data_IF_514822802679
#
_entry.id   IF_514822802679
#
_cell.length_a   1.000
_cell.length_b   1.000
_cell.length_c   1.000
_cell.angle_alpha   90.00
_cell.angle_beta   90.00
_cell.angle_gamma   90.00
#
_symmetry.space_group_name_H-M   'P 1'
#
loop_
_entity.id
_entity.type
_entity.pdbx_description
1 polymer ?
#
# COMPACT_ATOMS: atom_id res chain seq x y z
N UNK A 1 -35.79 -10.67 4.28
CA UNK A 1 -36.41 -11.93 3.74
C UNK A 1 -35.48 -13.08 3.17
N UNK A 2 -34.74 -13.23 2.34
CA UNK A 2 -34.38 -14.42 2.15
C UNK A 2 -33.50 -15.43 3.03
N UNK A 3 -33.23 -14.68 4.15
CA UNK A 3 -32.99 -14.94 5.53
C UNK A 3 -33.90 -16.70 6.06
N UNK A 4 -35.40 -16.11 5.84
CA UNK A 4 -36.34 -16.48 6.47
C UNK A 4 -37.03 -17.56 5.59
N UNK A 5 -36.78 -17.51 3.82
CA UNK A 5 -37.09 -18.64 3.22
C UNK A 5 -35.68 -19.37 3.43
N UNK A 6 -34.89 -19.24 3.06
CA UNK A 6 -33.69 -20.22 3.82
C UNK A 6 -34.07 -21.14 4.69
N UNK A 7 -34.34 -20.57 5.81
CA UNK A 7 -34.77 -21.64 7.14
C UNK A 7 -35.52 -22.34 6.67
N UNK A 8 -36.49 -21.43 5.75
CA UNK A 8 -38.19 -22.66 6.17
C UNK A 8 -37.84 -23.74 4.97
N UNK A 9 -37.27 -23.27 3.94
CA UNK A 9 -36.59 -24.50 2.96
C UNK A 9 -35.34 -25.37 3.56
N UNK A 10 -34.83 -25.20 4.80
CA UNK A 10 -34.31 -26.42 5.66
C UNK A 10 -32.60 -26.36 5.54
N UNK A 11 -32.40 -24.88 5.04
CA UNK A 11 -30.83 -24.73 4.66
C UNK A 11 -30.21 -24.39 6.17
N UNK A 12 -28.71 -25.22 6.08
CA UNK A 12 -28.04 -24.78 7.13
C UNK A 12 -28.25 -23.18 7.67
N UNK A 13 -28.11 -23.00 8.79
CA UNK A 13 -28.01 -21.85 9.57
C UNK A 13 -26.79 -20.95 9.07
N UNK A 14 -26.03 -21.33 9.07
CA UNK A 14 -24.66 -20.42 8.54
C UNK A 14 -25.14 -20.03 7.01
N UNK A 15 -25.63 -21.14 6.02
CA UNK A 15 -25.88 -20.75 4.56
C UNK A 15 -27.10 -19.27 4.90
N UNK A 16 -28.26 -20.04 5.56
CA UNK A 16 -28.80 -18.58 6.13
C UNK A 16 -28.74 -17.18 6.55
N UNK A 17 -27.95 -17.22 7.92
CA UNK A 17 -27.05 -16.36 8.25
C UNK A 17 -26.19 -15.31 6.89
N UNK A 18 -25.61 -16.41 5.85
CA UNK A 18 -24.79 -15.47 5.06
C UNK A 18 -25.95 -14.48 4.25
N UNK A 19 -26.78 -15.50 3.83
CA UNK A 19 -28.14 -14.48 3.31
C UNK A 19 -28.57 -13.26 3.79
N UNK A 20 -28.42 -13.17 5.30
CA UNK A 20 -28.48 -12.00 5.81
C UNK A 20 -27.92 -11.01 5.70
N UNK A 21 -26.30 -11.34 5.79
CA UNK A 21 -24.96 -10.93 5.99
C UNK A 21 -24.49 -10.43 4.67
N UNK A 22 -24.92 -10.81 3.70
CA UNK A 22 -24.20 -10.51 2.58
C UNK A 22 -24.54 -8.99 2.18
N UNK A 23 -25.14 -8.32 2.56
CA UNK A 23 -26.19 -6.53 2.46
C UNK A 23 -25.12 -6.13 3.01
N UNK A 24 -24.45 -6.45 4.10
CA UNK A 24 -23.76 -5.74 5.38
C UNK A 24 -22.58 -5.53 4.43
N UNK A 25 -21.87 -4.53 4.95
CA UNK A 25 -22.22 -2.95 5.33
C UNK A 25 -23.33 -2.66 4.47
N UNK A 26 -24.35 -2.02 4.84
CA UNK A 26 -25.65 -1.19 3.91
C UNK A 26 -25.40 0.20 3.82
N UNK A 27 -24.88 0.94 4.60
CA UNK A 27 -24.06 2.41 4.91
C UNK A 27 -22.78 2.42 5.99
N UNK A 28 -22.25 3.64 5.72
CA UNK A 28 -21.42 4.29 5.86
C UNK A 28 -21.45 4.10 7.88
N UNK A 29 -20.79 3.28 8.73
CA UNK A 29 -20.66 3.18 9.93
C UNK A 29 -21.98 2.02 10.34
N UNK A 30 -22.66 1.37 9.08
CA UNK A 30 -22.97 0.16 9.34
C UNK A 30 -22.13 -1.06 9.94
N UNK A 31 -22.90 -1.95 11.17
CA UNK A 31 -22.81 -3.09 11.52
C UNK A 31 -22.32 -3.76 10.03
N UNK A 32 -20.77 -5.01 10.46
CA UNK A 32 -20.57 -5.64 9.13
C UNK A 32 -20.78 -7.04 9.32
N UNK A 33 -20.84 -8.00 8.27
CA UNK A 33 -20.81 -9.27 8.71
C UNK A 33 -19.93 -10.00 9.36
N UNK A 34 -21.01 -10.69 10.53
CA UNK A 34 -19.95 -11.35 11.28
C UNK A 34 -19.38 -12.69 11.57
N UNK A 35 -19.87 -13.78 10.85
CA UNK A 35 -19.45 -14.24 9.60
C UNK A 35 -18.44 -14.40 8.98
N UNK A 36 -17.55 -15.40 8.71
CA UNK A 36 -16.72 -15.71 7.71
C UNK A 36 -17.46 -16.13 6.48
N UNK A 37 -18.69 -16.84 6.19
CA UNK A 37 -19.60 -17.17 4.98
C UNK A 37 -19.83 -15.54 4.55
N UNK A 38 -20.25 -15.32 5.56
CA UNK A 38 -21.33 -13.92 5.71
C UNK A 38 -20.38 -12.55 4.85
N UNK A 39 -19.44 -12.80 5.47
CA UNK A 39 -18.54 -11.49 4.93
C UNK A 39 -17.58 -11.99 3.26
N UNK A 40 -17.37 -12.95 3.20
CA UNK A 40 -17.08 -13.81 2.14
C UNK A 40 -18.15 -13.55 0.63
N UNK A 41 -19.32 -13.84 0.68
CA UNK A 41 -21.03 -13.60 -0.05
C UNK A 41 -20.69 -12.21 0.09
N UNK A 42 -20.30 -11.48 0.69
CA UNK A 42 -20.47 -9.52 0.67
C UNK A 42 -19.41 -8.92 -0.25
N UNK A 43 -18.26 -9.54 0.32
CA UNK A 43 -17.11 -9.07 -1.25
C UNK A 43 -17.51 -9.64 -2.00
N UNK A 44 -18.03 -11.19 -2.21
CA UNK A 44 -18.07 -11.62 -3.49
C UNK A 44 -19.33 -10.51 -4.63
N UNK A 45 -20.69 -10.05 -3.94
CA UNK A 45 -21.52 -9.60 -4.21
C UNK A 45 -21.34 -7.93 -4.44
N UNK A 46 -20.18 -7.38 -3.98
CA UNK A 46 -19.91 -5.95 -3.95
C UNK A 46 -18.73 -6.24 -5.18
N UNK A 47 -17.90 -6.91 -5.13
CA UNK A 47 -16.63 -6.91 -6.16
C UNK A 47 -17.96 -7.06 -7.69
N UNK A 48 -18.71 -8.18 -7.40
CA UNK A 48 -19.35 -8.28 -8.72
C UNK A 48 -20.29 -6.61 -9.14
N UNK A 49 -21.30 -6.25 -8.21
CA UNK A 49 -21.70 -5.38 -8.41
C UNK A 49 -20.60 -3.90 -8.96
N UNK A 50 -19.01 -3.94 -8.69
CA UNK A 50 -18.50 -2.41 -8.85
C UNK A 50 -17.64 -3.31 -10.51
N UNK A 51 -17.27 -4.36 -10.50
CA UNK A 51 -16.83 -4.74 -12.05
C UNK A 51 -18.24 -4.74 -12.63
N UNK A 52 -19.18 -5.54 -12.78
CA UNK A 52 -19.98 -5.42 -13.21
C UNK A 52 -20.69 -3.76 -14.12
N UNK A 53 -21.19 -2.87 -13.10
CA UNK A 53 -21.16 -1.80 -13.08
C UNK A 53 -20.18 -0.35 -13.47
N UNK A 54 -18.97 -0.48 -13.90
CA UNK A 54 -17.74 -0.16 -14.15
C UNK A 54 -17.97 -0.87 -15.99
N UNK A 55 -18.19 -2.37 -15.86
CA UNK A 55 -17.93 -2.85 -17.47
C UNK A 55 -19.04 -1.66 -18.39
N UNK A 56 -19.55 -1.46 -18.12
CA UNK A 56 -20.94 -0.68 -18.70
C UNK A 56 -20.82 0.67 -18.98
N UNK A 57 -19.99 1.06 -18.30
CA UNK A 57 -19.41 2.72 -18.37
C UNK A 57 -20.71 3.36 -16.81
N UNK A 58 -20.98 2.75 -15.96
CA UNK A 58 -21.63 3.48 -14.62
C UNK A 58 -20.65 3.59 -13.48
N UNK A 59 -19.53 4.24 -14.29
CA UNK A 59 -18.45 4.93 -13.72
C UNK A 59 -18.92 6.24 -12.33
N UNK A 60 -19.16 6.41 -11.01
CA UNK A 60 -19.20 7.58 -10.60
C UNK A 60 -18.31 8.59 -10.88
N UNK A 61 -19.32 9.95 -11.31
CA UNK A 61 -18.60 10.77 -11.55
C UNK A 61 -19.41 12.05 -10.64
N UNK A 62 -18.23 12.78 -10.26
CA UNK A 62 -18.69 14.06 -9.58
C UNK A 62 -19.13 13.44 -8.13
N UNK A 63 -20.50 14.36 -7.36
CA UNK A 63 -21.13 13.99 -6.45
C UNK A 63 -21.90 12.54 -7.09
N UNK A 64 -22.08 12.32 -8.17
CA UNK A 64 -23.32 11.66 -8.46
C UNK A 64 -22.85 9.89 -7.78
N UNK A 65 -23.22 9.00 -7.36
CA UNK A 65 -23.37 7.58 -6.82
C UNK A 65 -24.56 7.17 -7.61
N UNK A 66 -25.11 6.85 -8.61
CA UNK A 66 -26.81 6.10 -8.51
C UNK A 66 -27.10 4.84 -7.96
N UNK A 67 -25.42 4.19 -8.47
CA UNK A 67 -25.26 2.69 -7.70
C UNK A 67 -24.22 2.17 -6.79
N UNK A 68 -24.48 3.88 -6.05
CA UNK A 68 -23.53 3.59 -4.48
C UNK A 68 -22.14 2.49 -4.34
N UNK A 69 -21.57 2.82 -5.39
CA UNK A 69 -20.49 2.14 -6.16
C UNK A 69 -18.98 2.79 -5.19
N UNK A 70 -19.65 3.92 -4.51
CA UNK A 70 -18.58 4.56 -3.65
C UNK A 70 -19.03 3.84 -2.68
N UNK A 71 -19.95 3.58 -1.64
CA UNK A 71 -20.54 2.92 -0.70
C UNK A 71 -19.82 1.51 -0.53
N UNK A 72 -20.51 0.78 -1.67
CA UNK A 72 -19.85 -0.65 -2.01
C UNK A 72 -18.44 -1.09 -2.13
N UNK A 73 -17.40 0.06 -2.62
CA UNK A 73 -15.93 0.39 -1.77
C UNK A 73 -15.89 0.16 -0.60
N UNK A 74 -16.60 0.91 -0.19
CA UNK A 74 -16.01 1.54 1.23
C UNK A 74 -16.63 0.27 2.55
N UNK A 75 -17.76 -0.61 2.09
CA UNK A 75 -17.86 -1.98 2.26
C UNK A 75 -17.02 -2.60 2.81
N UNK A 76 -16.18 -2.71 1.09
CA UNK A 76 -14.99 -3.86 0.75
C UNK A 76 -14.40 -3.50 1.59
N UNK A 77 -13.47 -2.57 1.83
CA UNK A 77 -12.21 -2.17 2.53
C UNK A 77 -12.66 -2.16 4.46
N UNK A 78 -13.87 -1.88 4.38
CA UNK A 78 -14.10 -2.24 6.13
C UNK A 78 -14.31 -3.73 6.50
N UNK A 79 -14.88 -4.01 5.22
CA UNK A 79 -14.51 -5.86 5.40
C UNK A 79 -13.14 -6.71 5.89
N UNK A 80 -12.62 -6.06 4.94
CA UNK A 80 -11.10 -6.70 4.77
C UNK A 80 -10.42 -6.14 5.82
N UNK A 81 -10.38 -4.92 6.44
CA UNK A 81 -10.09 -4.35 7.60
C UNK A 81 -10.41 -4.67 8.96
N UNK A 82 -11.60 -4.96 9.11
CA UNK A 82 -12.20 -5.83 10.75
C UNK A 82 -11.92 -7.06 10.58
N UNK A 83 -12.21 -7.35 9.40
CA UNK A 83 -11.85 -9.14 9.66
C UNK A 83 -10.56 -9.34 10.17
N UNK A 84 -9.90 -8.77 9.63
CA UNK A 84 -8.50 -8.82 9.98
C UNK A 84 -8.00 -10.32 9.63
N UNK A 85 -8.91 -10.86 8.96
CA UNK A 85 -8.79 -12.15 8.35
C UNK A 85 -7.60 -12.82 7.60
N UNK A 86 -7.53 -13.83 8.37
CA UNK A 86 -6.12 -14.78 7.52
C UNK A 86 -6.52 -14.89 5.74
N UNK A 87 -7.31 -14.77 5.68
CA UNK A 87 -7.98 -13.82 4.16
C UNK A 87 -6.46 -13.42 3.87
N UNK A 88 -5.36 -13.18 3.43
CA UNK A 88 -4.10 -12.60 2.92
C UNK A 88 -4.97 -12.73 0.94
N UNK A 89 -6.06 -11.73 0.73
CA UNK A 89 -6.74 -11.70 -0.08
C UNK A 89 -6.22 -10.73 -0.89
N UNK A 90 -5.65 -10.35 -1.96
CA UNK A 90 -5.29 -9.47 -2.96
C UNK A 90 -6.47 -9.04 -3.46
N UNK A 91 -6.36 -7.86 -3.08
CA UNK A 91 -7.29 -6.71 -3.81
C UNK A 91 -7.33 -6.96 -5.36
N UNK A 92 -5.96 -6.72 -5.92
CA UNK A 92 -6.24 -6.83 -7.18
C UNK A 92 -6.64 -8.04 -7.90
N UNK A 93 -6.31 -9.12 -7.12
CA UNK A 93 -6.22 -10.43 -8.05
C UNK A 93 -7.91 -11.16 -7.68
N UNK A 94 -8.52 -9.90 -6.80
CA UNK A 94 -10.28 -10.51 -6.54
C UNK A 94 -10.94 -10.07 -7.72
N UNK A 95 -10.56 -8.30 -7.79
CA UNK A 95 -11.21 -7.84 -9.05
C UNK A 95 -10.63 -8.25 -10.27
N UNK A 96 -9.66 -8.65 -10.59
CA UNK A 96 -9.67 -9.37 -11.73
C UNK A 96 -10.56 -10.92 -11.88
N UNK A 97 -10.35 -11.54 -10.76
CA UNK A 97 -11.32 -12.91 -10.75
C UNK A 97 -12.71 -12.01 -11.11
N UNK A 98 -13.35 -11.41 -10.32
CA UNK A 98 -14.57 -10.32 -10.86
C UNK A 98 -14.53 -10.13 -11.75
N UNK A 99 -14.00 -9.17 -12.73
CA UNK A 99 -14.12 -8.92 -13.89
C UNK A 99 -14.46 -9.83 -15.15
N UNK A 100 -13.67 -11.21 -14.82
CA UNK A 100 -13.56 -12.55 -15.99
C UNK A 100 -15.28 -12.56 -16.37
N UNK A 101 -16.28 -12.43 -15.57
CA UNK A 101 -17.44 -12.60 -15.65
C UNK A 101 -18.02 -11.85 -16.22
N UNK A 102 -17.15 -10.54 -16.96
CA UNK A 102 -17.86 -9.29 -17.86
C UNK A 102 -16.67 -9.15 -19.51
N UNK A 103 -16.04 -10.03 -19.69
CA UNK A 103 -14.95 -9.78 -21.17
C UNK A 103 -16.01 -9.31 -21.93
N UNK A 104 -14.91 -8.48 -22.53
CA UNK A 104 -15.48 -7.63 -23.57
C UNK A 104 -15.87 -6.15 -23.36
N UNK A 105 -16.18 -5.81 -22.36
CA UNK A 105 -16.66 -4.07 -21.71
C UNK A 105 -15.28 -3.53 -21.17
N UNK A 106 -15.66 -2.26 -21.47
CA UNK A 106 -14.41 -1.29 -21.87
C UNK A 106 -13.62 -1.09 -20.33
N UNK A 107 -14.08 -1.77 -19.30
CA UNK A 107 -12.99 -1.00 -17.98
C UNK A 107 -12.00 -2.25 -18.10
N UNK A 108 -11.02 -1.21 -17.32
CA UNK A 108 -10.12 -1.85 -16.99
C UNK A 108 -9.75 -2.27 -15.67
N UNK A 109 -8.88 -3.02 -15.08
CA UNK A 109 -8.40 -3.51 -14.17
C UNK A 109 -7.98 -2.05 -13.00
N UNK A 110 -6.64 -1.48 -14.34
CA UNK A 110 -6.17 -0.50 -13.09
C UNK A 110 -7.54 0.73 -13.16
N UNK A 111 -8.70 1.15 -13.76
CA UNK A 111 -9.05 1.94 -13.74
C UNK A 111 -9.90 1.58 -12.22
N UNK A 112 -10.17 0.76 -11.86
CA UNK A 112 -10.71 -0.56 -10.66
C UNK A 112 -9.80 -0.09 -9.26
N UNK A 113 -8.53 -0.17 -9.46
CA UNK A 113 -7.75 0.17 -8.42
C UNK A 113 -7.34 1.62 -8.26
N UNK A 114 -7.26 2.70 -9.44
CA UNK A 114 -7.70 4.03 -9.22
C UNK A 114 -9.00 4.63 -8.32
N UNK A 115 -9.85 3.55 -9.09
CA UNK A 115 -10.77 3.94 -7.85
C UNK A 115 -10.89 3.40 -6.04
N UNK A 116 -10.31 2.14 -6.32
CA UNK A 116 -9.96 2.00 -4.59
C UNK A 116 -9.10 2.52 -4.20
N UNK A 117 -7.70 3.49 -4.60
CA UNK A 117 -7.02 3.96 -4.33
C UNK A 117 -7.36 5.52 -4.24
N UNK A 118 -8.15 6.23 -4.71
CA UNK A 118 -8.70 7.07 -3.89
C UNK A 118 -9.60 6.99 -3.10
N UNK A 119 -10.47 5.77 -2.77
CA UNK A 119 -11.92 5.96 -1.61
C UNK A 119 -10.87 5.15 -0.72
N UNK A 120 -10.29 4.70 -0.63
CA UNK A 120 -8.58 4.65 0.48
C UNK A 120 -8.09 5.47 0.93
N UNK A 121 -7.72 6.70 0.47
CA UNK A 121 -7.19 7.98 0.48
C UNK A 121 -8.49 8.57 1.04
N UNK A 122 -9.92 8.81 0.55
CA UNK A 122 -10.83 9.65 1.51
C UNK A 122 -11.14 8.76 2.87
N UNK A 123 -11.61 7.92 2.82
CA UNK A 123 -11.76 7.06 4.00
C UNK A 123 -10.92 7.12 4.77
N UNK A 124 -8.90 7.59 4.97
CA UNK A 124 -8.12 7.67 5.80
C UNK A 124 -8.21 9.29 6.12
N UNK A 125 -8.21 10.11 5.06
CA UNK A 125 -8.34 11.02 5.44
C UNK A 125 -9.55 11.67 6.20
N UNK A 126 -10.88 11.18 5.69
CA UNK A 126 -11.93 11.30 7.01
C UNK A 126 -11.50 10.43 8.45
N UNK A 127 -10.95 9.56 8.38
CA UNK A 127 -10.45 8.98 9.85
C UNK A 127 -9.24 10.16 10.81
N UNK A 128 -9.02 11.43 9.67
CA UNK A 128 -7.57 11.97 10.27
C UNK A 128 -6.73 11.90 9.98
N UNK A 129 -6.22 10.89 9.29
CA UNK A 129 -4.63 11.04 8.53
C UNK A 129 -4.19 11.97 8.02
N UNK A 130 -2.99 12.39 8.33
CA UNK A 130 -2.59 13.27 7.76
C UNK A 130 -2.68 12.87 5.87
N UNK A 131 -2.60 13.70 4.91
CA UNK A 131 -2.77 13.32 3.68
C UNK A 131 -1.40 12.92 2.86
N UNK A 132 -0.37 13.19 3.40
CA UNK A 132 1.13 13.06 2.30
C UNK A 132 1.15 11.81 3.30
N UNK A 133 1.26 11.46 4.71
CA UNK A 133 1.30 10.19 5.36
C UNK A 133 0.48 9.00 4.30
N UNK A 134 -0.97 9.26 4.18
CA UNK A 134 -1.76 8.40 3.39
C UNK A 134 -1.42 8.19 2.05
N UNK A 135 -0.66 8.97 1.02
CA UNK A 135 -0.24 8.92 -0.40
C UNK A 135 1.27 8.40 -0.41
N UNK A 136 2.19 7.89 0.99
CA UNK A 136 3.61 7.90 1.18
C UNK A 136 3.33 6.32 1.48
N UNK A 137 2.03 5.42 2.10
CA UNK A 137 2.10 4.49 1.82
C UNK A 137 1.27 3.76 0.43
N UNK A 138 0.16 4.57 0.32
CA UNK A 138 -0.22 4.20 -0.62
C UNK A 138 0.64 4.00 -2.20
N UNK A 139 1.88 5.03 -2.20
CA UNK A 139 2.68 4.62 -3.27
C UNK A 139 3.27 3.12 -3.17
N UNK A 140 3.83 2.99 -1.75
CA UNK A 140 4.07 1.46 -1.77
C UNK A 140 3.42 0.49 -1.31
N UNK A 141 1.79 0.49 -2.14
CA UNK A 141 1.04 -0.25 -3.11
C UNK A 141 -0.17 -0.34 -1.54
N UNK A 142 -0.95 -1.12 -2.07
CA UNK A 142 -2.90 -1.53 -1.01
C UNK A 142 -3.50 -2.78 -1.75
N UNK A 143 -2.96 -3.27 -2.25
CA UNK A 143 -3.08 -4.74 -2.50
C UNK A 143 -4.06 -5.57 -1.38
N UNK A 144 -3.22 -5.47 -0.44
CA UNK A 144 -3.50 -5.89 1.05
C UNK A 144 -4.20 -4.83 1.76
N UNK A 145 -5.69 -4.59 2.19
CA UNK A 145 -6.16 -3.20 2.70
C UNK A 145 -5.32 -3.53 4.15
N UNK A 146 -5.54 -4.52 4.82
CA UNK A 146 -5.32 -4.34 6.58
C UNK A 146 -3.98 -4.67 6.52
N UNK A 147 -2.98 -5.12 5.59
CA UNK A 147 -1.43 -4.67 5.57
C UNK A 147 -1.57 -3.28 5.29
N UNK A 148 -1.94 -2.56 4.67
CA UNK A 148 -1.94 -0.94 4.47
C UNK A 148 -2.18 -0.41 5.53
N UNK A 149 -3.48 -0.57 6.13
CA UNK A 149 -3.84 -0.38 7.41
C UNK A 149 -3.25 -0.20 8.31
N UNK A 150 -2.30 -0.94 8.63
CA UNK A 150 -0.93 -1.79 9.52
C UNK A 150 0.18 -0.80 9.43
N UNK A 151 0.47 -0.79 7.73
CA UNK A 151 1.42 0.42 7.71
C UNK A 151 1.08 1.77 7.89
N UNK A 152 -0.23 1.90 7.74
CA UNK A 152 -0.07 3.52 7.89
C UNK A 152 -0.29 3.81 9.03
N UNK A 153 -1.01 2.89 10.41
CA UNK A 153 -1.13 3.20 11.39
C UNK A 153 0.55 3.52 12.19
N UNK A 154 1.55 2.96 11.71
CA UNK A 154 2.97 2.70 12.01
C UNK A 154 3.33 4.00 12.23
N UNK A 155 3.62 4.12 10.44
CA UNK A 155 4.12 5.29 10.14
C UNK A 155 3.61 6.82 10.26
N UNK A 156 2.09 6.85 10.86
CA UNK A 156 1.83 8.06 11.34
C UNK A 156 1.58 7.91 12.78
N UNK A 157 2.26 6.92 13.59
CA UNK A 157 2.66 7.11 14.77
C UNK A 157 4.38 7.69 14.58
N UNK A 158 5.45 7.14 14.11
CA UNK A 158 6.40 7.44 13.95
C UNK A 158 6.63 8.75 13.42
N UNK A 159 5.49 9.11 12.69
CA UNK A 159 5.72 10.68 12.32
C UNK A 159 5.71 12.03 13.68
N UNK A 160 5.68 11.23 14.46
CA UNK A 160 5.41 11.96 16.07
C UNK A 160 6.77 11.80 16.96
N UNK A 161 8.11 10.64 16.67
CA UNK A 161 8.88 10.41 16.92
C UNK A 161 10.18 11.22 16.44
N UNK A 162 11.49 11.51 16.86
CA UNK A 162 12.76 12.06 16.90
C UNK A 162 13.30 11.79 15.76
N UNK A 163 13.20 10.18 15.66
CA UNK A 163 13.92 9.63 14.35
C UNK A 163 13.01 10.06 12.76
N UNK A 164 11.84 10.02 12.90
CA UNK A 164 11.02 10.73 11.70
C UNK A 164 12.05 11.12 10.42
N UNK A 165 12.59 12.38 10.99
CA UNK A 165 13.06 13.71 10.26
C UNK A 165 14.60 12.80 9.31
N UNK A 166 15.13 12.14 10.58
CA UNK A 166 16.47 11.18 9.90
C UNK A 166 15.58 9.84 8.75
N UNK A 167 14.66 9.48 8.67
CA UNK A 167 14.11 8.14 8.17
C UNK A 167 13.21 8.73 6.87
N UNK A 168 12.80 9.96 6.77
CA UNK A 168 12.35 10.64 5.73
C UNK A 168 13.45 10.91 4.81
N UNK A 169 14.62 11.55 5.61
CA UNK A 169 15.72 12.61 4.91
C UNK A 169 16.66 11.24 4.23
N UNK A 170 16.54 9.90 4.36
CA UNK A 170 17.24 8.58 3.98
C UNK A 170 16.12 8.52 2.18
N UNK A 171 15.00 8.49 2.69
CA UNK A 171 14.25 7.83 1.75
C UNK A 171 13.99 8.79 0.59
N UNK A 172 13.77 10.52 1.09
CA UNK A 172 14.24 11.15 0.12
C UNK A 172 15.48 11.53 -0.57
N UNK A 173 16.21 11.66 -0.43
CA UNK A 173 17.54 11.38 -0.55
C UNK A 173 17.67 10.40 -1.99
N UNK A 174 17.28 9.18 -0.85
CA UNK A 174 17.98 7.80 -2.01
C UNK A 174 16.90 8.05 -2.73
N UNK A 175 15.86 7.96 -3.19
CA UNK A 175 14.58 8.40 -3.99
C UNK A 175 15.23 9.85 -4.97
N UNK A 176 15.23 10.50 -4.80
CA UNK A 176 15.13 11.72 -5.59
C UNK A 176 16.37 11.89 -6.34
N UNK A 177 17.92 10.63 -6.26
CA UNK A 177 18.91 10.47 -6.88
C UNK A 177 18.67 8.79 -7.71
N UNK A 178 17.87 7.83 -7.24
CA UNK A 178 17.52 6.82 -7.79
C UNK A 178 16.49 6.68 -8.48
N UNK A 179 15.45 7.60 -8.59
CA UNK A 179 14.68 7.96 -9.39
C UNK A 179 14.93 8.70 -11.04
N UNK A 180 16.12 9.01 -10.97
CA UNK A 180 16.78 9.38 -12.15
C UNK A 180 17.44 8.25 -13.13
N UNK A 181 17.71 6.94 -12.54
CA UNK A 181 18.27 6.22 -12.81
C UNK A 181 17.25 4.74 -13.43
N UNK A 182 16.77 5.02 -15.03
CA UNK A 182 16.55 3.76 -15.42
C UNK A 182 17.37 2.91 -14.91
N UNK A 183 18.26 2.88 -14.46
CA UNK A 183 18.84 1.93 -14.20
C UNK A 183 18.59 0.45 -14.05
N UNK A 184 19.33 -0.53 -14.49
CA UNK A 184 18.70 -1.97 -14.94
C UNK A 184 20.59 -2.76 -14.40
N UNK A 185 20.31 -3.97 -13.92
CA UNK A 185 21.04 -4.44 -13.14
C UNK A 185 21.46 -4.70 -11.55
N UNK A 186 22.43 -5.24 -11.72
CA UNK A 186 23.02 -5.70 -9.63
C UNK A 186 24.14 -4.37 -9.53
N UNK A 187 24.40 -4.51 -8.61
CA UNK A 187 25.76 -3.79 -7.90
C UNK A 187 26.78 -4.80 -8.43
N UNK A 188 28.02 -4.26 -8.80
CA UNK A 188 28.89 -4.41 -9.32
C UNK A 188 29.80 -4.09 -7.96
N UNK A 189 30.02 -4.79 -7.59
CA UNK A 189 31.03 -4.72 -6.20
C UNK A 189 32.94 -3.88 -6.55
N UNK A 190 33.51 -4.64 -7.92
CA UNK A 190 34.29 -4.17 -8.50
C UNK A 190 34.22 -2.97 -8.88
N UNK A 191 33.18 -2.39 -8.89
CA UNK A 191 32.99 -0.58 -9.23
C UNK A 191 33.03 0.27 -8.33
N UNK A 192 33.45 -0.28 -7.59
CA UNK A 192 33.07 0.74 -6.19
C UNK A 192 34.36 0.63 -5.91
N UNK A 193 34.55 2.25 -5.94
CA UNK A 193 35.79 3.14 -5.73
C UNK A 193 36.21 3.78 -4.46
N UNK A 194 35.11 4.30 -3.95
CA UNK A 194 35.40 4.87 -2.75
C UNK A 194 35.01 4.73 -1.40
N UNK A 195 35.90 4.56 -0.55
CA UNK A 195 35.22 3.74 1.17
C UNK A 195 33.76 4.02 1.03
N UNK A 196 33.52 4.92 1.00
CA UNK A 196 32.01 5.52 1.55
C UNK A 196 30.81 4.90 0.56
N UNK A 197 31.26 4.08 -0.49
CA UNK A 197 30.34 3.27 -1.25
C UNK A 197 30.44 2.36 -0.91
N UNK A 198 31.69 1.16 -0.77
CA UNK A 198 31.86 0.41 0.14
C UNK A 198 30.88 -0.05 1.39
N UNK A 199 31.00 0.66 2.54
CA UNK A 199 30.61 0.80 3.64
C UNK A 199 29.71 0.82 3.57
N UNK A 200 29.04 1.92 2.45
CA UNK A 200 27.14 1.88 2.44
C UNK A 200 26.99 -0.06 1.94
N UNK A 201 27.28 -0.64 0.72
CA UNK A 201 27.15 -1.86 -0.10
C UNK A 201 27.36 -2.45 1.66
N UNK A 202 28.46 -2.55 2.31
CA UNK A 202 28.62 -3.38 3.45
C UNK A 202 27.18 -3.88 4.20
N UNK A 203 27.00 -2.25 4.62
CA UNK A 203 25.54 -1.89 5.39
C UNK A 203 24.40 -2.64 5.25
N UNK A 204 24.33 -2.55 3.43
CA UNK A 204 23.11 -3.06 3.09
C UNK A 204 23.13 -4.59 3.16
N UNK A 205 23.82 -5.17 2.87
CA UNK A 205 24.20 -6.20 3.03
C UNK A 205 23.96 -7.65 4.00
N UNK A 206 24.47 -6.44 5.10
CA UNK A 206 24.26 -6.72 6.59
C UNK A 206 22.98 -6.64 7.33
N UNK A 207 21.96 -5.44 6.63
CA UNK A 207 21.02 -5.51 7.14
C UNK A 207 20.02 -5.71 6.42
N UNK A 208 19.47 -5.94 5.03
CA UNK A 208 18.98 -6.29 4.08
C UNK A 208 17.82 -7.62 4.58
N UNK A 209 18.57 -8.45 4.93
CA UNK A 209 17.31 -9.59 5.60
C UNK A 209 16.82 -9.34 6.40
N UNK A 210 17.68 -9.04 7.50
CA UNK A 210 16.76 -8.83 8.92
C UNK A 210 15.71 -7.33 8.64
N UNK A 211 15.61 -6.52 8.01
CA UNK A 211 14.96 -5.20 6.99
C UNK A 211 13.28 -6.48 7.07
N UNK A 212 14.10 -7.31 6.08
CA UNK A 212 12.94 -7.88 4.83
C UNK A 212 12.22 -8.97 6.04
N UNK A 213 13.02 -9.97 6.87
CA UNK A 213 12.30 -10.08 7.87
C UNK A 213 11.30 -9.92 8.63
N UNK A 214 11.85 -8.62 9.51
CA UNK A 214 10.48 -7.77 10.13
C UNK A 214 9.72 -7.45 8.96
N UNK A 215 10.13 -7.53 8.32
CA UNK A 215 8.75 -6.60 6.86
C UNK A 215 7.82 -7.52 6.73
N UNK A 216 8.42 -8.95 6.36
CA UNK A 216 7.40 -9.80 6.12
C UNK A 216 6.75 -10.76 7.69
N UNK A 217 7.32 -9.89 8.90
CA UNK A 217 6.37 -10.42 9.74
C UNK A 217 5.34 -9.20 10.60
N UNK A 218 5.33 -8.05 9.55
CA UNK A 218 4.30 -7.10 10.02
C UNK A 218 5.02 -6.12 10.90
N UNK A 219 5.82 -5.93 10.95
CA UNK A 219 6.94 -5.83 12.15
C UNK A 219 7.39 -4.00 11.95
N UNK A 220 6.28 -3.51 11.13
CA UNK A 220 7.01 -2.13 10.65
C UNK A 220 7.59 -1.04 11.01
N UNK A 221 7.11 -1.02 12.54
CA UNK A 221 8.47 -0.37 13.23
C UNK A 221 9.53 -0.74 13.75
N UNK A 222 9.43 -1.76 14.25
CA UNK A 222 11.34 -2.32 14.52
C UNK A 222 11.82 -2.00 12.93
N UNK A 223 11.48 -2.73 11.53
CA UNK A 223 11.75 -2.17 10.40
C UNK A 223 12.21 -1.13 10.05
N UNK A 224 11.55 0.16 10.61
CA UNK A 224 11.52 1.52 10.47
C UNK A 224 13.07 1.91 11.55
N UNK A 225 12.75 1.23 12.22
CA UNK A 225 13.89 1.88 13.49
C UNK A 225 15.46 1.20 12.71
N UNK A 226 15.23 -0.16 12.67
CA UNK A 226 16.49 -0.73 12.21
C UNK A 226 16.99 -0.35 10.38
N UNK A 227 16.26 0.36 9.88
CA UNK A 227 16.70 0.73 8.42
C UNK A 227 17.08 2.39 8.77
N UNK A 228 16.34 2.67 9.46
CA UNK A 228 16.99 4.32 10.10
C UNK A 228 18.64 4.00 10.65
N UNK A 229 18.66 3.51 11.84
CA UNK A 229 19.80 3.09 12.27
C UNK A 229 21.19 3.00 11.85
N UNK A 230 20.74 1.98 10.78
CA UNK A 230 21.31 1.10 9.49
C UNK A 230 22.00 1.94 8.79
N UNK A 231 21.32 2.97 7.91
CA UNK A 231 21.21 4.21 6.91
C UNK A 231 21.47 5.33 7.11
N UNK A 232 20.91 6.02 8.28
CA UNK A 232 20.68 7.49 8.09
C UNK A 232 22.40 8.09 7.95
N UNK A 233 22.94 8.11 8.85
CA UNK A 233 24.29 8.32 9.02
C UNK A 233 25.04 7.71 7.45
N UNK A 234 25.57 6.44 7.35
CA UNK A 234 25.67 6.15 6.16
C UNK A 234 25.87 6.51 4.63
N UNK A 235 24.29 6.99 5.05
CA UNK A 235 24.07 7.72 3.46
C UNK A 235 23.73 9.35 3.82
N UNK A 236 23.92 10.02 4.84
CA UNK A 236 24.21 10.83 4.99
C UNK A 236 26.17 11.56 4.23
N UNK A 237 26.74 10.44 4.76
CA UNK A 237 28.16 10.91 4.64
C UNK A 237 28.70 10.25 3.08
N UNK A 238 27.79 9.35 3.01
CA UNK A 238 27.86 8.87 1.17
C UNK A 238 27.60 10.09 0.03
N UNK A 239 26.69 10.84 0.57
CA UNK A 239 26.12 12.10 -0.09
C UNK A 239 27.18 13.14 -0.32
N UNK A 240 27.43 13.44 0.98
CA UNK A 240 28.93 14.73 1.25
C UNK A 240 30.25 14.21 0.88
N UNK A 241 30.10 12.88 -0.12
CA UNK A 241 31.86 12.74 0.00
C UNK A 241 31.45 11.72 -1.20
N UNK A 242 30.41 11.24 -2.23
CA UNK A 242 30.54 10.40 -3.12
C UNK A 242 29.96 11.41 -4.33
N UNK A 243 30.21 12.01 -5.39
CA UNK A 243 29.85 12.48 -6.51
C UNK A 243 29.17 11.63 -7.16
N UNK A 244 27.32 11.39 -7.20
CA UNK A 244 26.85 10.57 -8.41
C UNK A 244 26.83 10.45 -9.60
N UNK A 245 26.71 12.09 -10.18
CA UNK A 245 26.89 12.42 -11.65
C UNK A 245 28.41 12.34 -12.45
N UNK A 246 29.03 11.24 -12.10
CA UNK A 246 30.25 11.35 -12.72
C UNK A 246 29.84 10.88 -14.64
N UNK A 247 31.19 11.43 -15.10
CA UNK A 247 31.62 11.05 -16.44
C UNK A 247 31.24 9.96 -17.19
N UNK A 248 31.88 8.00 -16.19
CA UNK A 248 31.96 7.07 -16.51
C UNK A 248 30.43 6.65 -15.85
N UNK A 249 29.76 6.36 -16.79
CA UNK A 249 28.43 5.97 -17.16
C UNK A 249 28.11 4.77 -16.09
N UNK A 250 29.35 3.68 -15.93
CA UNK A 250 29.12 2.17 -15.46
C UNK A 250 29.18 2.72 -13.94
N UNK A 251 30.38 4.06 -13.33
CA UNK A 251 29.91 4.38 -12.53
C UNK A 251 28.96 4.76 -11.82
N UNK A 252 28.31 5.63 -12.67
CA UNK A 252 27.38 6.23 -12.47
C UNK A 252 26.31 5.78 -12.18
N UNK A 253 26.03 4.55 -12.94
CA UNK A 253 25.22 3.03 -13.12
C UNK A 253 24.85 2.44 -11.74
N UNK A 254 26.35 2.55 -11.06
CA UNK A 254 26.74 1.30 -10.23
C UNK A 254 26.17 2.04 -8.86
N UNK A 255 26.35 3.27 -8.95
CA UNK A 255 25.95 4.17 -7.56
C UNK A 255 24.08 4.47 -7.58
N UNK A 256 24.01 4.50 -8.63
CA UNK A 256 22.36 4.53 -8.53
C UNK A 256 22.22 3.49 -8.71
N UNK A 257 22.76 2.43 -8.49
CA UNK A 257 21.93 1.27 -8.15
C UNK A 257 22.29 0.63 -6.53
N UNK A 258 23.25 1.23 -6.23
CA UNK A 258 23.14 1.58 -4.57
C UNK A 258 22.68 2.30 -3.81
N UNK A 259 22.29 3.35 -4.39
CA UNK A 259 20.88 3.64 -4.11
C UNK A 259 19.51 3.20 -3.47
N UNK A 260 19.36 2.81 -5.39
CA UNK A 260 18.27 2.85 -5.61
C UNK A 260 17.66 1.17 -4.66
N UNK A 261 18.50 0.02 -4.42
CA UNK A 261 18.34 -0.67 -3.68
C UNK A 261 18.36 -0.20 -2.02
N UNK A 262 18.77 0.80 -1.43
CA UNK A 262 18.84 0.96 -0.13
C UNK A 262 17.22 1.46 -0.15
N UNK A 263 17.00 2.50 -1.27
CA UNK A 263 15.34 3.31 -1.52
C UNK A 263 14.64 2.08 -1.04
N UNK A 264 14.42 1.14 -2.02
CA UNK A 264 13.15 0.19 -2.46
C UNK A 264 13.06 -0.64 -1.04
N UNK A 265 14.10 -1.17 -0.36
CA UNK A 265 13.85 -1.48 0.96
C UNK A 265 12.93 -1.52 1.89
N UNK A 266 12.84 0.28 2.26
CA UNK A 266 11.96 0.93 2.37
C UNK A 266 10.92 1.30 1.89
N UNK A 267 10.86 2.22 0.66
CA UNK A 267 10.13 2.79 0.00
C UNK A 267 8.87 1.83 -0.88
N UNK A 268 9.21 1.11 -1.13
CA UNK A 268 8.21 0.10 -2.08
C UNK A 268 7.51 -1.02 -0.87
N UNK A 269 7.62 -1.17 0.10
CA UNK A 269 7.57 -2.08 1.26
C UNK A 269 6.64 -1.55 2.24
N UNK A 270 7.28 -0.57 2.65
CA UNK A 270 6.70 0.45 4.08
C UNK A 270 5.72 1.42 3.48
N UNK A 271 6.76 2.43 3.32
CA UNK A 271 5.91 3.74 2.99
C UNK A 271 7.10 4.41 2.06
N UNK A 272 6.70 5.15 0.76
CA UNK A 272 7.40 5.99 -0.04
C UNK A 272 7.68 7.41 0.94
N UNK A 273 8.14 7.66 1.53
CA UNK A 273 8.35 9.07 2.21
C UNK A 273 8.77 10.26 1.26
N UNK A 274 9.69 9.95 0.21
CA UNK A 274 9.64 11.15 -0.39
C UNK A 274 8.07 11.77 -1.12
N UNK A 275 7.19 11.64 -0.53
CA UNK A 275 5.47 11.60 -0.55
C UNK A 275 5.74 13.05 0.43
N UNK A 276 6.43 12.90 1.76
CA UNK A 276 6.27 14.10 3.25
C UNK A 276 6.51 15.21 2.59
N UNK A 277 5.00 16.19 2.65
CA UNK A 277 5.88 18.01 2.68
C UNK A 277 6.57 18.01 3.97
N UNK A 278 7.57 18.90 3.74
CA UNK A 278 8.11 19.41 4.73
C UNK A 278 7.04 20.13 5.87
N UNK A 279 7.50 20.35 7.31
CA UNK A 279 6.81 21.75 8.19
C UNK A 279 6.95 23.36 7.20
N UNK A 280 6.62 23.40 6.38
CA UNK A 280 6.68 24.89 5.50
C UNK A 280 6.31 25.00 4.71
N UNK A 281 5.20 25.07 3.73
CA UNK A 281 4.41 26.19 2.84
C UNK A 281 2.84 25.77 2.63
N UNK A 282 2.61 25.71 3.83
CA UNK A 282 0.70 25.79 3.98
C UNK A 282 0.00 26.36 4.41
N UNK A 283 0.70 26.76 5.59
CA UNK A 283 -0.16 27.33 7.11
C UNK A 283 0.02 28.79 6.78
N UNK A 284 -0.43 30.19 6.61
CA UNK A 284 -0.24 31.13 6.69
C UNK A 284 -2.04 31.54 6.30
#
# INVERSE_FOLDING_TARGET
>A
MGYHYAREEGEREEVARAILEHYLPRFAGDRLPETQLGALLSLADKFDALCGCFSIGLVPTGSQDPYALRRQAQGIIRILEDKKLNLNLSLKDSLAAALENFPGRGTTLQELLEFFRDRLYQTFLEEGYRYDIINAVLAAGFDNIADFSRRLGVISRLSQTHEWQGLVTVVERTFNIGKKAAATGEVEEALLQEKEERQLWELYQRHRDRILSLIDKGQYEEASMEYHTSFAQAVHTFFDKVFVNVEDQRLKNNRLLLLKNINELYATRIADLAQIVPPGDGEK
#
